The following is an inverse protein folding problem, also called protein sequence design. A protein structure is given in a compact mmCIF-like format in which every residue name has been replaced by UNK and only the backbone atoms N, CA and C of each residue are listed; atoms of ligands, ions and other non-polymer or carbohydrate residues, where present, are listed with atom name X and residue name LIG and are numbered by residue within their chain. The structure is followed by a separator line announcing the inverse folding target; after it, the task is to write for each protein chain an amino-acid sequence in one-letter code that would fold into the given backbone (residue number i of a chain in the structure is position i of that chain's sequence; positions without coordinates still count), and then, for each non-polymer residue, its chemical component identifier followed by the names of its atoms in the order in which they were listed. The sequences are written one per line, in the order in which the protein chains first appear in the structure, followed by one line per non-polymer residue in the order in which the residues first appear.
data_IF_547097963118
#
_entry.id   IF_547097963118
#
_cell.length_a   1.000
_cell.length_b   1.000
_cell.length_c   1.000
_cell.angle_alpha   90.00
_cell.angle_beta   90.00
_cell.angle_gamma   90.00
#
_symmetry.space_group_name_H-M   'P 1'
#
loop_
_entity.id
_entity.type
_entity.pdbx_description
1 polymer ?
#
# COMPACT_ATOMS: atom_id res chain seq x y z
N UNK A 1 31.32 10.33 17.98
CA UNK A 1 29.67 10.67 17.81
C UNK A 1 29.01 10.89 16.63
N UNK A 2 29.85 11.63 16.48
CA UNK A 2 29.19 12.08 14.49
C UNK A 2 29.00 10.89 13.75
N UNK A 3 30.29 10.24 14.06
CA UNK A 3 29.99 8.87 12.43
C UNK A 3 29.00 7.92 12.57
N UNK A 4 28.77 7.55 13.88
CA UNK A 4 27.30 6.60 14.11
C UNK A 4 25.96 7.40 14.56
N UNK A 5 26.33 8.48 14.28
CA UNK A 5 24.65 9.34 14.08
C UNK A 5 24.11 9.35 12.38
N UNK A 6 25.44 9.62 11.39
CA UNK A 6 25.67 9.54 10.01
C UNK A 6 24.96 8.45 9.30
N UNK A 7 25.32 7.45 9.95
CA UNK A 7 25.27 5.53 9.72
C UNK A 7 24.12 5.36 9.94
N UNK A 8 23.31 5.88 11.01
CA UNK A 8 22.37 5.46 11.34
C UNK A 8 20.87 6.19 10.42
N UNK A 9 21.45 7.30 10.17
CA UNK A 9 20.34 8.11 9.10
C UNK A 9 20.34 7.55 7.78
N UNK A 10 21.74 7.06 7.37
CA UNK A 10 21.80 6.94 5.82
C UNK A 10 21.18 5.64 5.71
N UNK A 11 20.92 4.91 6.93
CA UNK A 11 19.99 3.58 6.70
C UNK A 11 18.35 3.55 7.08
N UNK A 12 18.08 4.86 7.26
CA UNK A 12 16.45 5.40 7.91
C UNK A 12 15.62 6.26 6.79
N UNK A 13 16.49 6.33 5.62
CA UNK A 13 15.81 6.86 4.40
C UNK A 13 15.22 5.92 3.49
N UNK A 14 16.11 4.67 3.04
CA UNK A 14 15.72 3.83 2.41
C UNK A 14 14.24 3.27 3.02
N UNK A 15 14.24 2.65 4.59
CA UNK A 15 13.01 2.63 4.84
C UNK A 15 11.79 2.78 5.56
N UNK A 16 12.22 4.57 5.03
CA UNK A 16 11.16 5.90 5.03
C UNK A 16 10.89 5.72 3.69
N UNK A 17 11.33 5.51 2.86
CA UNK A 17 10.74 5.31 1.38
C UNK A 17 10.02 4.18 1.45
N UNK A 18 10.19 3.06 1.78
CA UNK A 18 9.50 1.87 1.69
C UNK A 18 8.06 1.98 2.73
N UNK A 19 7.54 3.40 3.50
CA UNK A 19 6.99 3.75 4.09
C UNK A 19 6.29 4.18 3.84
N UNK A 20 6.93 5.20 2.33
CA UNK A 20 6.22 5.98 1.69
C UNK A 20 5.35 5.43 0.56
N UNK A 21 6.06 3.87 -0.19
CA UNK A 21 5.26 2.88 -0.89
C UNK A 21 3.94 2.20 -0.41
N UNK A 22 4.48 1.85 0.66
CA UNK A 22 3.69 1.18 1.24
C UNK A 22 1.97 2.14 1.53
N UNK A 23 2.20 3.52 1.45
CA UNK A 23 0.71 4.23 1.81
C UNK A 23 0.04 4.05 0.30
N UNK A 24 0.66 3.83 -0.45
CA UNK A 24 0.20 3.10 -2.17
C UNK A 24 -1.13 2.23 -1.87
N UNK A 25 -1.44 1.51 -0.57
CA UNK A 25 -2.49 0.93 -0.81
C UNK A 25 -3.43 1.46 -0.36
N UNK A 26 -3.52 2.11 0.53
CA UNK A 26 -4.72 3.80 0.73
C UNK A 26 -5.76 4.28 -0.51
N UNK A 27 -4.53 3.91 -1.45
CA UNK A 27 -5.57 4.49 -2.68
C UNK A 27 -6.81 3.12 -3.56
N UNK A 28 -6.40 2.16 -2.65
CA UNK A 28 -7.48 1.47 -3.62
C UNK A 28 -8.80 1.82 -3.49
N UNK A 29 -9.71 2.60 -2.65
CA UNK A 29 -10.80 2.96 -2.32
C UNK A 29 -10.93 4.01 -3.77
N UNK A 30 -9.95 4.86 -3.87
CA UNK A 30 -9.95 6.15 -4.80
C UNK A 30 -9.94 5.28 -6.89
N UNK A 31 -8.75 4.23 -6.62
CA UNK A 31 -8.49 3.60 -7.75
C UNK A 31 -10.11 2.97 -8.17
N UNK A 32 -10.49 2.31 -7.43
CA UNK A 32 -11.59 1.60 -7.85
C UNK A 32 -12.63 2.18 -8.06
N UNK A 33 -13.35 3.60 -8.18
CA UNK A 33 -14.22 4.68 -8.33
C UNK A 33 -13.25 5.35 -9.79
N UNK A 34 -12.48 5.68 -10.16
CA UNK A 34 -11.92 5.58 -11.76
C UNK A 34 -11.96 4.35 -12.33
N UNK A 35 -11.83 3.23 -11.74
CA UNK A 35 -12.07 1.76 -12.56
C UNK A 35 -13.45 2.01 -13.31
N UNK A 36 -13.91 1.75 -11.59
CA UNK A 36 -15.80 1.67 -11.84
C UNK A 36 -16.47 3.11 -13.27
N UNK A 37 -15.92 4.14 -13.24
CA UNK A 37 -15.77 4.67 -14.56
C UNK A 37 -15.59 4.31 -15.29
N UNK A 38 -14.67 4.19 -15.83
CA UNK A 38 -13.42 3.61 -16.99
C UNK A 38 -14.16 2.11 -17.53
N UNK A 39 -14.81 1.58 -16.71
CA UNK A 39 -15.25 -0.12 -17.24
C UNK A 39 -16.93 -0.20 -17.17
N UNK A 40 -17.65 1.15 -16.64
CA UNK A 40 -19.04 0.78 -16.11
C UNK A 40 -19.72 0.41 -15.24
N UNK A 41 -18.55 -0.12 -14.20
CA UNK A 41 -19.37 -1.14 -13.60
C UNK A 41 -20.38 -0.62 -12.48
N UNK A 42 -20.76 -1.97 -12.07
CA UNK A 42 -21.54 -1.51 -10.79
C UNK A 42 -21.11 -1.27 -9.42
N UNK A 43 -21.29 -0.56 -8.44
CA UNK A 43 -21.05 -0.51 -6.86
C UNK A 43 -20.60 -1.65 -6.57
N UNK A 44 -21.13 -2.66 -6.29
CA UNK A 44 -20.70 -3.69 -6.00
C UNK A 44 -19.52 -4.36 -6.81
N UNK A 45 -19.71 -4.46 -7.89
CA UNK A 45 -18.52 -5.01 -8.58
C UNK A 45 -17.36 -3.98 -8.46
N UNK A 46 -17.55 -2.50 -8.22
CA UNK A 46 -16.16 -1.79 -8.06
C UNK A 46 -15.61 -2.18 -6.51
N UNK A 47 -16.34 -2.01 -5.67
CA UNK A 47 -16.24 -2.88 -4.08
C UNK A 47 -15.17 -3.93 -3.87
N UNK A 48 -15.65 -4.75 -4.78
CA UNK A 48 -14.85 -6.04 -4.90
C UNK A 48 -13.04 -6.04 -4.63
N UNK A 49 -12.63 -4.49 -5.92
CA UNK A 49 -11.10 -4.39 -5.61
C UNK A 49 -10.48 -4.21 -4.15
N UNK A 50 -11.23 -3.17 -3.54
CA UNK A 50 -10.95 -3.02 -2.00
C UNK A 50 -10.74 -4.48 -0.96
N UNK A 51 -12.06 -4.91 -1.28
CA UNK A 51 -12.55 -5.92 -1.17
C UNK A 51 -11.45 -7.19 -0.49
N UNK A 52 -11.04 -7.49 -1.94
CA UNK A 52 -9.87 -8.25 -2.29
C UNK A 52 -8.48 -7.84 -2.08
N UNK A 53 -8.30 -6.76 -1.74
CA UNK A 53 -6.85 -6.19 -1.08
C UNK A 53 -6.85 -6.53 0.54
N UNK A 54 -8.15 -6.26 0.78
CA UNK A 54 -7.88 -6.75 2.24
C UNK A 54 -8.34 -8.57 2.38
N UNK A 55 -9.11 -9.27 1.77
CA UNK A 55 -8.60 -10.53 1.67
C UNK A 55 -7.64 -11.22 2.02
N UNK A 56 -6.84 -10.89 0.94
CA UNK A 56 -5.10 -11.32 0.85
C UNK A 56 -4.53 -10.87 1.85
N UNK A 57 -4.95 -9.60 1.96
CA UNK A 57 -3.54 -9.46 3.27
C UNK A 57 -4.29 -10.13 4.54
N UNK A 58 -5.72 -10.73 5.00
CA UNK A 58 -6.23 -11.58 6.12
C UNK A 58 -5.33 -13.09 5.41
N UNK A 59 -5.21 -13.21 4.30
CA UNK A 59 -4.38 -14.79 3.85
C UNK A 59 -2.96 -14.62 4.66
N UNK A 60 -2.56 -13.67 3.64
CA UNK A 60 -1.34 -13.74 3.53
C UNK A 60 -0.32 -13.01 5.10
N UNK A 61 -0.77 -12.17 5.70
CA UNK A 61 -0.37 -11.80 7.47
C UNK A 61 0.55 -12.96 8.44
N UNK A 62 0.04 -13.97 8.35
CA UNK A 62 0.35 -15.23 9.72
C UNK A 62 1.45 -15.93 8.34
N UNK A 63 1.01 -15.98 7.08
CA UNK A 63 2.11 -16.63 6.31
C UNK A 63 3.67 -15.80 6.36
N UNK A 64 3.39 -14.40 5.87
CA UNK A 64 4.57 -13.66 5.91
C UNK A 64 5.26 -13.36 7.28
N UNK A 65 4.79 -13.41 8.20
CA UNK A 65 5.23 -13.36 9.75
C UNK A 65 6.26 -14.79 9.50
N UNK A 66 5.81 -15.75 9.17
CA UNK A 66 6.59 -17.14 9.28
C UNK A 66 7.60 -17.30 8.21
N UNK A 67 7.24 -16.66 6.94
CA UNK A 67 8.33 -16.20 5.94
C UNK A 67 9.61 -15.20 6.58
N UNK A 68 9.27 -14.02 7.33
CA UNK A 68 9.80 -12.80 7.60
C UNK A 68 11.32 -13.81 8.91
N UNK A 69 10.31 -14.56 9.48
CA UNK A 69 11.42 -15.64 10.44
C UNK A 69 12.39 -16.28 9.96
N UNK A 70 12.45 -16.56 8.49
CA UNK A 70 12.86 -17.97 7.35
C UNK A 70 14.36 -17.18 6.57
N UNK A 71 13.73 -15.93 5.76
CA UNK A 71 14.23 -15.04 5.23
C UNK A 71 14.64 -13.87 5.70
N UNK A 72 14.72 -13.20 6.66
CA UNK A 72 14.90 -12.21 7.39
C UNK A 72 13.81 -10.99 6.30
N UNK A 73 14.23 -10.02 7.63
CA UNK A 73 13.14 -8.87 7.75
C UNK A 73 13.49 -8.13 6.07
N UNK A 74 14.64 -7.86 6.13
CA UNK A 74 14.97 -7.11 4.99
C UNK A 74 14.84 -7.98 3.59
N UNK A 75 15.13 -9.18 3.35
CA UNK A 75 14.85 -9.87 2.32
C UNK A 75 13.05 -9.26 1.99
N UNK A 76 12.22 -10.01 3.05
CA UNK A 76 10.94 -9.63 3.29
C UNK A 76 9.99 -8.35 2.74
N UNK A 77 10.91 -7.16 2.87
CA UNK A 77 10.22 -6.08 2.38
C UNK A 77 10.70 -5.98 1.23
N UNK A 78 12.29 -5.93 0.08
CA UNK A 78 12.73 -6.41 -0.64
C UNK A 78 11.21 -7.02 -1.62
N UNK A 79 10.90 -7.89 -1.01
CA UNK A 79 9.85 -9.01 -1.39
C UNK A 79 8.63 -8.52 -1.68
N UNK A 80 8.50 -7.73 -0.91
CA UNK A 80 7.08 -6.86 -0.82
C UNK A 80 6.97 -5.53 -2.10
N UNK A 81 7.90 -5.47 -2.01
CA UNK A 81 7.93 -4.50 -3.13
C UNK A 81 8.22 -5.19 -4.09
N UNK A 82 8.73 -6.42 -4.85
CA UNK A 82 8.94 -6.41 -6.01
C UNK A 82 7.50 -7.15 -6.24
N UNK A 83 6.76 -7.96 -5.24
CA UNK A 83 5.19 -7.88 -6.02
C UNK A 83 4.51 -6.67 -6.14
N UNK A 84 4.53 -5.61 -5.24
CA UNK A 84 3.98 -4.46 -5.30
C UNK A 84 4.22 -3.87 -6.57
N UNK A 85 5.62 -3.60 -7.11
CA UNK A 85 5.72 -3.23 -8.59
C UNK A 85 5.48 -3.84 -9.65
N UNK A 86 5.32 -5.15 -9.39
CA UNK A 86 4.18 -6.26 -10.41
C UNK A 86 2.93 -5.53 -10.55
N UNK A 87 2.58 -5.61 -9.45
CA UNK A 87 0.92 -5.45 -9.22
C UNK A 87 0.64 -3.58 -10.07
N UNK A 88 1.63 -2.87 -9.95
CA UNK A 88 1.32 -1.35 -9.98
C UNK A 88 1.82 -1.62 -11.63
N UNK A 89 2.57 -2.54 -12.81
CA UNK A 89 2.62 -2.76 -13.63
C UNK A 89 1.34 -3.42 -14.43
N UNK A 90 0.26 -4.41 -14.04
CA UNK A 90 -0.32 -4.90 -14.74
C UNK A 90 -1.15 -3.16 -15.32
N UNK A 91 -1.97 -2.71 -14.40
CA UNK A 91 -2.53 -1.22 -15.16
C UNK A 91 -2.41 -0.32 -16.48
N UNK A 92 -1.21 -0.66 -16.46
CA UNK A 92 -0.50 -0.11 -17.59
C UNK A 92 -0.35 -0.51 -18.94
N UNK A 93 -0.66 -2.22 -18.71
CA UNK A 93 -0.75 -2.69 -19.37
C UNK A 93 -1.98 -2.44 -20.83
N UNK A 94 -2.96 -2.80 -19.81
CA UNK A 94 -4.70 -2.63 -19.91
C UNK A 94 -5.25 -2.27 -19.15
N UNK A 95 -6.67 -2.22 -19.46
CA UNK A 95 -7.63 -1.95 -18.79
C UNK A 95 -8.67 -2.72 -18.40
N UNK A 96 -8.46 -4.07 -18.37
CA UNK A 96 -9.65 -4.99 -18.50
C UNK A 96 -9.54 -5.22 -17.00
N UNK A 97 -11.19 -5.72 -16.92
CA UNK A 97 -11.63 -6.05 -15.46
C UNK A 97 -10.54 -7.53 -14.67
N UNK A 98 -10.53 -8.11 -15.86
CA UNK A 98 -9.36 -9.66 -14.90
C UNK A 98 -8.20 -8.37 -14.61
N UNK A 99 -7.74 -7.98 -15.25
CA UNK A 99 -6.49 -7.39 -15.63
C UNK A 99 -6.46 -6.62 -13.63
N UNK A 100 -7.35 -5.82 -14.02
CA UNK A 100 -7.46 -5.00 -12.30
C UNK A 100 -7.59 -5.94 -10.81
N UNK A 101 -8.69 -6.92 -11.31
CA UNK A 101 -8.36 -7.62 -10.17
C UNK A 101 -7.05 -8.57 -9.92
N UNK A 102 -6.28 -9.25 -10.84
CA UNK A 102 -5.09 -9.43 -10.13
C UNK A 102 -4.07 -8.58 -9.85
N UNK A 103 -3.81 -7.02 -10.60
CA UNK A 103 -3.37 -6.00 -10.20
C UNK A 103 -3.77 -6.26 -8.37
N UNK A 104 -4.60 -5.95 -8.23
CA UNK A 104 -5.07 -5.17 -6.36
C UNK A 104 -5.59 -6.86 -5.97
N UNK A 105 -5.47 -7.67 -6.20
CA UNK A 105 -4.90 -9.14 -5.55
C UNK A 105 -3.53 -8.96 -4.75
N UNK A 106 -2.83 -9.22 -6.49
CA UNK A 106 -1.17 -8.63 -5.96
C UNK A 106 -1.22 -7.76 -5.12
N UNK A 107 -1.29 -6.53 -5.25
CA UNK A 107 -1.24 -5.23 -4.34
C UNK A 107 -1.34 -5.85 -2.96
N UNK A 108 -2.40 -6.29 -2.61
CA UNK A 108 -3.08 -6.90 -1.07
C UNK A 108 -2.07 -7.91 -0.57
N UNK A 109 -1.45 -8.81 -1.79
CA UNK A 109 -0.64 -9.56 -1.45
C UNK A 109 1.28 -8.66 -0.81
N UNK A 110 1.40 -7.96 -1.62
CA UNK A 110 2.77 -7.36 -1.25
C UNK A 110 2.40 -6.16 0.03
N UNK A 111 1.03 -5.57 0.01
CA UNK A 111 0.43 -4.86 1.11
C UNK A 111 1.07 -5.85 2.67
N UNK A 112 0.39 -7.02 2.33
CA UNK A 112 0.60 -7.65 3.63
C UNK A 112 2.26 -7.74 4.43
N UNK A 113 2.84 -8.23 2.64
CA UNK A 113 4.13 -8.36 2.97
C UNK A 113 4.92 -7.38 3.54
N UNK A 114 4.29 -6.42 3.16
CA UNK A 114 5.28 -4.70 3.54
C UNK A 114 5.30 -4.96 4.83
N UNK A 115 4.03 -4.67 5.07
CA UNK A 115 2.98 -4.06 6.49
C UNK A 115 3.84 -4.94 7.61
N UNK A 116 3.51 -6.27 7.90
CA UNK A 116 4.42 -7.07 8.89
C UNK A 116 5.89 -7.36 8.82
N UNK A 117 6.58 -7.10 8.01
CA UNK A 117 7.96 -6.63 8.00
C UNK A 117 8.69 -5.83 8.11
N UNK A 118 8.29 -4.49 7.28
CA UNK A 118 8.65 -3.08 7.60
C UNK A 118 8.89 -2.82 8.63
N UNK A 119 8.10 -2.73 10.22
CA UNK A 119 7.87 -2.14 11.33
C UNK A 119 9.17 -3.00 11.89
N UNK A 120 9.33 -4.22 11.85
CA UNK A 120 9.87 -4.80 12.83
C UNK A 120 11.67 -4.84 11.98
N UNK A 121 11.46 -4.29 10.95
CA UNK A 121 12.88 -4.27 9.89
C UNK A 121 13.32 -2.62 10.49
N UNK A 122 12.68 -1.55 10.54
CA UNK A 122 12.60 -0.37 11.36
C UNK A 122 13.18 -0.81 12.92
N UNK A 123 12.55 -1.73 13.86
CA UNK A 123 13.28 -2.00 15.33
C UNK A 123 14.62 -2.61 15.12
N UNK A 124 15.00 -3.06 13.98
CA UNK A 124 16.67 -3.35 14.23
C UNK A 124 17.52 -2.38 13.81
N UNK A 125 17.40 -0.80 13.33
CA UNK A 125 17.74 -0.10 12.87
C UNK A 125 17.86 0.80 14.29
N UNK A 126 16.50 1.61 14.52
CA UNK A 126 16.45 2.09 15.71
C UNK A 126 16.01 1.25 17.24
N UNK A 127 16.40 1.35 17.86
CA UNK A 127 16.54 0.73 19.37
C UNK A 127 16.03 2.02 20.75
N UNK A 128 15.10 1.95 21.58
CA UNK A 128 15.16 2.37 22.76
C UNK A 128 14.10 3.49 22.41
N UNK A 129 13.95 4.35 23.46
CA UNK A 129 13.33 5.76 23.05
C UNK A 129 12.94 6.41 22.00
N UNK A 130 14.12 5.57 20.94
CA UNK A 130 13.67 6.86 19.86
C UNK A 130 12.23 5.73 18.74
N UNK A 131 12.55 4.74 19.16
CA UNK A 131 11.79 3.62 18.37
C UNK A 131 10.14 3.98 18.18
N UNK A 132 9.73 4.47 19.20
CA UNK A 132 8.42 4.88 18.84
C UNK A 132 8.42 6.13 18.01
N UNK A 133 8.84 7.32 18.24
CA UNK A 133 8.75 8.75 17.19
C UNK A 133 9.12 7.70 15.93
N UNK A 134 10.32 7.07 15.60
CA UNK A 134 10.56 6.77 14.25
C UNK A 134 9.80 5.87 13.60
N UNK A 135 8.85 5.07 14.52
CA UNK A 135 7.96 4.71 13.89
C UNK A 135 6.62 5.23 13.11
N UNK A 136 6.26 5.91 14.15
CA UNK A 136 5.03 7.26 14.05
C UNK A 136 5.66 8.58 12.74
N UNK A 137 6.93 8.48 12.67
CA UNK A 137 7.53 9.29 11.57
C UNK A 137 7.08 8.63 10.46
N UNK A 138 7.13 7.26 10.39
CA UNK A 138 7.19 6.23 8.87
C UNK A 138 5.82 6.39 8.96
N UNK A 139 4.47 6.14 9.72
CA UNK A 139 3.44 6.30 9.70
C UNK A 139 3.20 7.67 8.56
N UNK A 140 3.37 8.82 9.71
CA UNK A 140 2.96 9.91 8.88
C UNK A 140 4.21 10.21 7.30
N UNK A 141 5.27 9.28 7.20
CA UNK A 141 5.74 9.43 6.08
C UNK A 141 4.85 8.76 5.06
N UNK A 142 3.90 7.74 5.33
CA UNK A 142 3.17 6.70 4.74
C UNK A 142 1.69 7.64 4.24
N UNK A 143 1.27 8.77 5.52
CA UNK A 143 -0.17 9.53 5.48
C UNK A 143 0.26 10.31 3.96
N UNK A 144 1.67 11.25 4.10
CA UNK A 144 2.05 11.93 3.21
C UNK A 144 2.00 11.25 1.58
N UNK A 145 2.16 9.84 1.29
CA UNK A 145 2.22 9.33 0.25
C UNK A 145 0.81 8.59 -0.32
N UNK A 146 -0.02 8.79 0.89
CA UNK A 146 -1.56 8.61 0.73
C UNK A 146 -2.23 9.87 0.08
N UNK A 147 -2.26 10.68 1.01
CA UNK A 147 -2.54 12.12 0.49
C UNK A 147 -2.33 12.94 -0.92
N UNK A 148 -1.19 12.35 -1.26
CA UNK A 148 -0.91 13.34 -2.30
C UNK A 148 -1.23 12.01 -3.95
N UNK A 149 -1.46 10.83 -3.14
CA UNK A 149 -2.24 10.42 -4.49
C UNK A 149 -3.90 10.63 -5.24
N UNK A 150 -4.55 10.94 -4.79
CA UNK A 150 -5.82 11.47 -5.17
C UNK A 150 -5.89 12.77 -6.28
N UNK A 151 -4.72 13.65 -5.71
CA UNK A 151 -4.05 14.60 -5.95
C UNK A 151 -3.67 13.91 -7.49
N UNK A 152 -2.16 13.12 -7.46
CA UNK A 152 -2.09 12.55 -8.79
C UNK A 152 -3.07 12.24 -10.20
N UNK A 153 -3.83 11.96 -9.26
CA UNK A 153 -4.99 10.53 -9.89
C UNK A 153 -5.94 11.72 -11.03
N UNK A 154 -5.95 12.68 -9.75
CA UNK A 154 -6.99 13.97 -10.44
C UNK A 154 -5.85 14.33 -11.34
N UNK A 155 -4.63 14.71 -11.37
CA UNK A 155 -3.97 15.67 -12.40
C UNK A 155 -4.08 14.65 -13.82
N UNK A 156 -3.75 13.47 -13.65
CA UNK A 156 -3.70 12.77 -14.44
C UNK A 156 -4.69 12.67 -15.25
N UNK A 157 -6.09 12.63 -14.74
CA UNK A 157 -7.44 12.61 -15.10
C UNK A 157 -7.82 13.42 -15.77
N UNK A 158 -7.33 14.85 -15.16
CA UNK A 158 -7.57 16.40 -16.32
C UNK A 158 -6.54 16.77 -17.23
N UNK A 159 -5.70 15.64 -16.98
CA UNK A 159 -4.65 15.90 -17.88
C UNK A 159 -3.53 17.19 -17.73
N UNK A 160 -3.41 17.33 -16.27
CA UNK A 160 -2.43 18.61 -16.04
C UNK A 160 -0.76 18.54 -16.08
N UNK A 161 -0.86 17.04 -15.99
CA UNK A 161 0.10 16.51 -16.17
C UNK A 161 0.58 15.40 -17.30
N UNK A 162 1.69 15.40 -17.84
CA UNK A 162 1.98 14.29 -18.93
C UNK A 162 1.96 12.90 -17.86
N UNK A 163 0.98 12.65 -19.22
CA UNK A 163 -0.07 11.20 -19.05
C UNK A 163 0.09 10.13 -19.93
N UNK A 164 1.09 10.40 -21.05
CA UNK A 164 1.45 9.16 -22.05
C UNK A 164 0.04 8.68 -22.29
N UNK A 165 -0.86 8.98 -22.31
CA UNK A 165 -2.32 8.60 -22.85
C UNK A 165 -3.13 7.75 -21.07
N UNK A 166 -2.47 7.52 -20.74
CA UNK A 166 -2.68 6.84 -19.64
C UNK A 166 -3.94 7.63 -18.26
N UNK A 167 -3.74 8.59 -18.49
CA UNK A 167 -5.09 9.48 -18.26
C UNK A 167 -4.76 9.41 -16.13
N UNK A 168 -5.78 9.00 -15.35
CA UNK A 168 -5.61 8.85 -13.82
C UNK A 168 -4.69 7.63 -13.80
N UNK A 169 -4.17 6.72 -14.41
CA UNK A 169 -3.39 5.44 -14.51
C UNK A 169 -2.15 6.06 -14.65
N UNK A 170 -1.91 7.12 -14.84
CA UNK A 170 -0.51 7.73 -14.57
C UNK A 170 -0.02 7.54 -13.19
N UNK A 171 -0.70 7.18 -12.30
CA UNK A 171 -0.38 7.01 -10.75
C UNK A 171 0.40 5.76 -10.56
N UNK A 172 -0.09 4.98 -11.10
CA UNK A 172 0.44 3.23 -11.23
C UNK A 172 1.78 3.75 -11.44
N UNK A 173 2.66 3.91 -12.88
CA UNK A 173 3.76 3.99 -13.07
C UNK A 173 4.44 5.35 -12.43
N UNK A 174 4.03 6.06 -11.75
CA UNK A 174 4.72 7.11 -10.60
C UNK A 174 5.17 6.29 -9.59
N UNK A 175 4.05 5.53 -8.71
CA UNK A 175 4.47 4.91 -7.76
C UNK A 175 5.04 3.65 -7.81
N UNK A 176 5.18 3.29 -8.83
CA UNK A 176 6.55 2.02 -9.53
C UNK A 176 7.77 2.85 -9.47
N UNK A 177 7.90 3.62 -9.56
CA UNK A 177 9.24 4.28 -9.67
C UNK A 177 9.77 4.32 -8.51
N UNK A 178 8.95 5.13 -7.53
CA UNK A 178 9.46 4.99 -6.12
C UNK A 178 9.86 3.78 -5.19
N UNK A 179 8.76 2.45 -5.74
CA UNK A 179 8.96 1.48 -5.52
C UNK A 179 10.34 0.87 -5.58
N UNK A 180 10.92 0.71 -6.97
CA UNK A 180 12.11 0.40 -7.66
C UNK A 180 13.04 1.49 -7.14
N UNK A 181 13.14 2.75 -7.17
CA UNK A 181 14.43 3.37 -5.97
C UNK A 181 14.47 2.89 -4.70
N UNK A 182 13.35 2.23 -3.96
CA UNK A 182 13.26 2.23 -2.76
C UNK A 182 13.56 0.77 -2.85
N UNK A 183 13.78 -0.32 -3.60
CA UNK A 183 14.17 -1.38 -3.73
C UNK A 183 16.05 -1.29 -4.18
N UNK A 184 16.31 -0.12 -5.20
CA UNK A 184 17.31 0.03 -5.42
C UNK A 184 18.34 0.13 -3.99
N UNK A 185 17.68 0.93 -3.08
CA UNK A 185 18.06 2.12 -1.94
C UNK A 185 18.89 0.86 -0.51
N UNK A 186 16.90 0.14 -0.18
CA UNK A 186 17.17 -0.99 0.32
C UNK A 186 17.75 -2.08 0.09
N UNK A 187 18.44 -2.49 -0.75
CA UNK A 187 19.64 -3.53 -1.49
C UNK A 187 20.85 -3.06 -0.81
N UNK A 188 21.14 -1.88 -1.34
CA UNK A 188 22.56 -1.37 -1.14
C UNK A 188 22.40 -1.46 0.51
N UNK A 189 21.66 -0.82 0.99
CA UNK A 189 21.98 -0.76 2.44
C UNK A 189 22.03 -1.63 3.53
N UNK A 190 23.09 -2.16 4.34
CA UNK A 190 23.26 -2.75 5.23
C UNK A 190 22.99 -2.64 6.39
N UNK A 191 21.59 -3.81 6.31
CA UNK A 191 21.15 -3.73 7.31
C UNK A 191 21.43 -4.79 8.57
N UNK A 192 22.17 -4.98 9.50
CA UNK A 192 22.31 -5.88 10.48
C UNK A 192 21.10 -6.47 11.03
N UNK A 193 20.38 -7.44 10.34
CA UNK A 193 19.68 -8.44 11.16
C UNK A 193 19.65 -9.05 12.13
N UNK A 194 19.28 -9.25 13.84
CA UNK A 194 19.31 -9.93 14.83
C UNK A 194 18.48 -11.62 13.91
N UNK A 195 19.05 -12.58 13.63
CA UNK A 195 18.48 -13.96 13.38
C UNK A 195 17.73 -14.16 14.86
N UNK A 196 16.10 -14.50 14.63
CA UNK A 196 15.44 -15.33 15.82
C UNK A 196 16.65 -16.38 15.71
N UNK A 197 17.57 -16.94 17.52
CA UNK A 197 17.52 -18.24 17.71
C UNK A 197 16.54 -19.07 18.04
N UNK A 198 15.52 -19.48 16.91
CA UNK A 198 14.78 -20.61 17.46
C UNK A 198 13.85 -21.47 16.09
N UNK A 199 13.02 -22.38 16.22
CA UNK A 199 12.69 -23.05 15.39
C UNK A 199 11.54 -22.15 14.75
N UNK A 200 11.43 -22.03 13.10
CA UNK A 200 10.25 -21.12 12.59
C UNK A 200 8.95 -21.38 13.62
N UNK A 201 8.41 -20.54 13.97
CA UNK A 201 7.04 -20.68 14.47
C UNK A 201 5.92 -21.60 13.34
N UNK A 202 5.16 -22.32 13.60
CA UNK A 202 4.29 -23.04 13.54
C UNK A 202 3.14 -21.91 13.34
N UNK A 203 2.22 -22.18 12.20
CA UNK A 203 0.77 -21.50 12.18
C UNK A 203 0.19 -21.67 13.17
N UNK A 204 -0.04 -22.62 13.80
CA UNK A 204 -1.02 -23.50 14.83
C UNK A 204 -0.48 -22.67 16.00
N UNK A 205 0.96 -22.28 16.55
CA UNK A 205 1.55 -21.68 17.60
C UNK A 205 1.19 -20.27 17.16
N UNK A 206 1.11 -19.77 15.87
CA UNK A 206 0.95 -18.20 15.81
C UNK A 206 -0.79 -18.12 16.51
N UNK A 207 -1.52 -18.83 15.99
CA UNK A 207 -2.78 -18.75 16.09
C UNK A 207 -3.44 -18.92 18.16
N UNK A 208 -2.72 -19.89 18.78
CA UNK A 208 -2.32 -20.18 20.03
C UNK A 208 -2.15 -18.66 21.06
N UNK A 209 -1.57 -17.78 20.39
CA UNK A 209 -0.93 -16.57 20.75
C UNK A 209 -2.36 -15.77 21.39
N UNK A 210 -3.51 -16.21 20.28
CA UNK A 210 -5.07 -15.08 20.36
C UNK A 210 -5.81 -15.65 21.48
N UNK A 211 -4.74 -16.59 21.91
CA UNK A 211 -5.52 -17.54 23.40
C UNK A 211 -4.97 -16.55 24.89
N UNK A 212 -3.91 -15.74 24.72
CA UNK A 212 -3.58 -14.49 25.30
C UNK A 212 -4.64 -13.28 25.63
N UNK A 213 -5.10 -12.74 26.78
CA UNK A 213 -6.07 -11.85 26.42
C UNK A 213 -5.46 -10.33 25.65
N UNK A 214 -4.05 -10.37 26.58
CA UNK A 214 -3.81 -9.17 25.99
C UNK A 214 -3.54 -9.14 24.28
N UNK A 215 -2.94 -10.25 23.75
CA UNK A 215 -2.76 -10.31 22.43
C UNK A 215 -4.31 -10.29 22.05
N UNK A 216 -4.88 -10.26 22.01
CA UNK A 216 -6.50 -10.96 21.45
C UNK A 216 -7.18 -9.29 21.83
N UNK A 217 -6.99 -8.73 22.72
CA UNK A 217 -7.51 -7.04 22.89
C UNK A 217 -6.63 -6.39 22.01
N UNK A 218 -5.43 -6.48 22.31
CA UNK A 218 -4.58 -6.01 20.75
C UNK A 218 -5.34 -5.99 19.49
N UNK A 219 -5.55 -7.32 18.91
CA UNK A 219 -6.27 -7.98 17.40
C UNK A 219 -7.12 -6.76 17.41
N UNK A 220 -8.36 -7.10 18.69
CA UNK A 220 -9.51 -6.47 18.56
C UNK A 220 -9.31 -4.86 18.08
N UNK A 221 -8.24 -4.47 18.92
CA UNK A 221 -8.24 -3.01 19.00
C UNK A 221 -8.12 -2.25 17.65
N UNK A 222 -6.91 -3.14 16.80
CA UNK A 222 -6.23 -2.68 15.32
C UNK A 222 -7.69 -3.34 14.76
N UNK A 223 -8.00 -4.07 14.57
CA UNK A 223 -9.21 -4.46 13.74
C UNK A 223 -10.26 -3.37 13.86
N UNK A 224 -10.67 -2.80 14.65
CA UNK A 224 -11.58 -1.61 15.14
C UNK A 224 -10.69 -0.47 14.26
N UNK A 225 -9.30 -0.01 15.02
CA UNK A 225 -8.75 1.14 14.05
C UNK A 225 -9.28 0.92 12.33
N UNK A 226 -9.03 -0.48 12.14
CA UNK A 226 -8.38 -0.45 10.84
C UNK A 226 -9.60 -0.17 9.72
N UNK A 227 -10.64 -0.82 10.55
CA UNK A 227 -12.34 -0.95 10.21
C UNK A 227 -12.94 0.24 9.94
N UNK A 228 -12.45 1.41 10.97
CA UNK A 228 -13.25 2.57 10.92
C UNK A 228 -12.49 3.21 10.28
N UNK A 229 -10.91 3.06 9.87
CA UNK A 229 -10.17 4.07 8.79
C UNK A 229 -10.79 4.01 7.55
N UNK A 230 -10.75 2.71 7.57
CA UNK A 230 -10.90 1.71 6.29
C UNK A 230 -12.42 2.45 5.78
N UNK A 231 -13.86 2.39 6.83
CA UNK A 231 -14.65 2.73 6.00
C UNK A 231 -14.93 4.09 5.97
N UNK A 232 -14.29 5.21 7.06
CA UNK A 232 -14.25 6.70 6.29
C UNK A 232 -13.82 6.83 5.33
N UNK A 233 -12.91 5.98 4.93
CA UNK A 233 -11.94 6.39 3.47
C UNK A 233 -13.00 5.76 2.53
N UNK A 234 -13.63 4.61 2.28
CA UNK A 234 -14.60 4.45 1.56
C UNK A 234 -15.60 4.91 1.51
N UNK A 235 -16.38 5.73 2.80
CA UNK A 235 -17.84 5.89 2.68
C UNK A 235 -18.01 7.75 2.75
N UNK A 236 -16.91 8.41 3.15
CA UNK A 236 -16.75 9.85 3.06
C UNK A 236 -17.10 10.08 1.38
N UNK A 237 -17.98 10.84 1.23
CA UNK A 237 -18.25 11.56 -0.14
C UNK A 237 -16.81 12.40 -0.76
N UNK A 238 -15.74 11.62 -1.58
CA UNK A 238 -15.00 12.74 -1.71
C UNK A 238 -16.08 13.51 -3.02
N UNK A 239 -17.54 13.38 -2.91
CA UNK A 239 -18.24 14.18 -4.06
C UNK A 239 -18.59 15.37 -3.60
N UNK A 240 -17.70 16.20 -2.58
CA UNK A 240 -17.55 17.51 -2.70
C UNK A 240 -16.51 18.53 -3.08
N UNK A 241 -15.36 17.77 -3.61
CA UNK A 241 -13.99 18.49 -3.74
C UNK A 241 -13.88 18.47 -5.24
N UNK A 242 -14.28 17.71 -5.92
CA UNK A 242 -14.04 17.58 -7.58
C UNK A 242 -15.38 17.98 -7.64
N UNK A 243 -15.22 19.26 -8.47
CA UNK A 243 -16.93 19.83 -9.76
C UNK A 243 -16.81 18.81 -10.52
N UNK A 244 -17.54 17.88 -10.66
CA UNK A 244 -17.69 16.64 -11.70
C UNK A 244 -17.71 17.63 -13.05
N UNK A 245 -16.91 17.47 -14.27
CA UNK A 245 -16.80 18.11 -15.19
C UNK A 245 -18.48 17.76 -15.52
N UNK A 246 -19.62 19.04 -15.20
CA UNK A 246 -20.61 19.00 -16.27
C UNK A 246 -19.99 18.56 -17.66
N UNK A 247 -20.61 17.19 -18.01
CA UNK A 247 -20.70 16.43 -19.15
C UNK A 247 -22.19 17.48 -19.70
N UNK A 248 -21.97 18.57 -20.00
CA UNK A 248 -23.04 19.31 -20.76
C UNK A 248 -22.80 17.87 -22.17
N UNK A 249 -23.70 16.87 -22.68
CA UNK A 249 -24.01 16.99 -23.49
C UNK A 249 -24.70 17.86 -24.10
N UNK A 250 -24.11 18.53 -25.37
CA UNK A 250 -25.23 18.90 -26.07
C UNK A 250 -26.31 18.41 -26.63
N UNK A 251 -27.65 19.09 -25.73
CA UNK A 251 -28.68 18.33 -25.98
C UNK A 251 -29.30 18.81 -27.70
N UNK A 252 -28.83 18.48 -28.55
CA UNK A 252 -29.83 19.16 -30.10
C UNK A 252 -28.81 18.34 -31.14
N UNK A 253 -29.36 17.20 -31.65
CA UNK A 253 -29.46 16.36 -32.66
C UNK A 253 -31.02 16.75 -33.11
N UNK A 254 -30.74 17.88 -33.93
CA UNK A 254 -32.12 18.08 -34.73
C UNK A 254 -32.92 16.46 -35.16
N UNK A 255 -34.11 16.31 -34.74
CA UNK A 255 -34.84 15.10 -35.87
C UNK A 255 -35.11 16.09 -37.10
N UNK A 256 -34.72 15.45 -38.12
CA UNK A 256 -35.20 15.68 -39.31
C UNK A 256 -36.24 14.39 -39.44
N UNK A 257 -37.41 15.51 -40.11
CA UNK A 257 -38.78 15.22 -40.64
C UNK A 257 -38.33 14.50 -42.08
#
# INVERSE_FOLDING_TARGET
MENSKNSSLSKLIPVMLCFFAMGFVDLVGIASNYVKADLGLSDSQANIFPSLVFFWFLIFSVPTGMLMSRIGQKKTVLLSLLVTSASLLLPVFGDSYMLMLISFSLLGIGNALMQTSLNPLLSNIVRGDRLASSLTFGQFVKAIASFLAPYIAMWGATQAIPTFDLGWRILFPIYMIVAVIAILLLNVTQIKEEKEEGKPSTFGQCLALLGKPFILLSFIGIMCHVGIDVGTNTTAPFKRTIPSPSLEYPSTVPVAH
#
